data_IF_885152632752
#
_entry.id   IF_885152632752
#
_cell.length_a   1.000
_cell.length_b   1.000
_cell.length_c   1.000
_cell.angle_alpha   90.00
_cell.angle_beta   90.00
_cell.angle_gamma   90.00
#
_symmetry.space_group_name_H-M   'P 1'
#
loop_
_entity.id
_entity.type
_entity.pdbx_description
1 polymer ?
#
# COMPACT_ATOMS: atom_id res chain seq x y z
N UNK A 1 10.10 -14.00 -16.57
CA UNK A 1 11.30 -12.27 -16.94
C UNK A 1 11.60 -12.83 -15.34
N UNK A 2 12.88 -12.63 -15.39
CA UNK A 2 13.84 -12.42 -14.46
C UNK A 2 13.96 -11.11 -13.76
N UNK A 3 13.35 -10.65 -12.42
CA UNK A 3 13.07 -9.08 -12.43
C UNK A 3 14.59 -8.50 -11.77
N UNK A 4 15.40 -7.80 -12.16
CA UNK A 4 16.36 -7.63 -11.28
C UNK A 4 15.59 -6.89 -9.63
N UNK A 5 16.12 -7.20 -8.80
CA UNK A 5 15.84 -6.07 -7.59
C UNK A 5 17.34 -5.80 -7.41
N UNK A 6 17.58 -4.09 -7.07
CA UNK A 6 18.48 -3.75 -6.64
C UNK A 6 18.56 -3.22 -5.23
N UNK A 7 18.95 -3.79 -4.21
CA UNK A 7 19.29 -3.76 -2.96
C UNK A 7 19.74 -2.76 -2.57
N UNK A 8 19.68 -1.87 -1.77
CA UNK A 8 20.77 -0.44 -1.48
C UNK A 8 20.31 -0.29 0.48
N UNK A 9 21.34 0.50 0.94
CA UNK A 9 21.09 0.44 2.29
C UNK A 9 20.01 1.58 2.53
N UNK A 10 19.11 1.21 3.93
CA UNK A 10 18.17 2.23 4.33
C UNK A 10 18.88 3.58 3.64
N UNK A 11 20.25 4.06 4.20
CA UNK A 11 20.50 5.90 4.42
C UNK A 11 20.53 6.38 2.83
N UNK A 12 21.44 5.54 1.80
CA UNK A 12 21.58 5.29 0.07
C UNK A 12 20.38 5.63 -0.31
N UNK A 13 19.44 4.82 0.27
CA UNK A 13 17.64 4.81 -0.17
C UNK A 13 17.43 6.52 0.09
N UNK A 14 17.18 6.62 0.96
CA UNK A 14 16.62 8.21 1.88
C UNK A 14 17.06 8.98 1.25
N UNK A 15 18.43 9.19 1.13
CA UNK A 15 19.83 10.09 0.22
C UNK A 15 19.28 10.07 -1.51
N UNK A 16 19.04 9.30 -2.00
CA UNK A 16 19.23 9.17 -3.39
C UNK A 16 17.75 9.03 -3.95
N UNK A 17 17.12 8.43 -3.62
CA UNK A 17 15.82 7.66 -4.21
C UNK A 17 14.31 8.89 -3.62
N UNK A 18 14.80 9.76 -2.53
CA UNK A 18 13.60 10.29 -1.85
C UNK A 18 13.86 11.61 -2.24
N UNK A 19 13.35 12.52 -3.02
CA UNK A 19 13.60 13.87 -3.30
C UNK A 19 14.30 14.63 -1.90
N UNK A 20 14.87 15.85 -2.20
CA UNK A 20 14.94 16.17 -0.96
C UNK A 20 14.70 17.72 -1.03
N UNK A 21 13.93 18.68 -0.11
CA UNK A 21 13.48 19.72 -0.02
C UNK A 21 13.47 20.44 1.20
N UNK A 22 14.32 21.45 0.99
CA UNK A 22 14.83 22.39 2.71
C UNK A 22 13.55 23.04 3.17
N UNK A 23 13.15 21.65 3.91
CA UNK A 23 12.24 22.66 5.13
C UNK A 23 12.93 22.18 6.53
N UNK A 24 12.13 23.37 6.92
CA UNK A 24 12.35 24.10 8.39
C UNK A 24 11.61 23.06 9.03
N UNK A 25 11.94 22.10 9.79
CA UNK A 25 11.07 21.07 10.55
C UNK A 25 11.61 20.63 11.75
N UNK A 26 12.07 21.79 12.63
CA UNK A 26 12.62 21.57 14.18
C UNK A 26 11.46 22.14 14.75
N UNK A 27 10.99 23.32 14.13
CA UNK A 27 9.30 23.65 15.20
C UNK A 27 8.72 22.52 15.51
N UNK A 28 8.53 21.94 13.90
CA UNK A 28 7.29 20.48 14.31
C UNK A 28 7.37 19.70 14.56
N UNK A 29 9.09 19.21 14.87
CA UNK A 29 9.85 18.18 16.04
C UNK A 29 9.80 18.40 17.43
N UNK A 30 10.21 19.81 17.77
CA UNK A 30 9.36 20.70 19.02
C UNK A 30 8.19 20.21 19.25
N UNK A 31 7.35 20.81 18.38
CA UNK A 31 5.50 20.61 18.86
C UNK A 31 5.10 19.02 19.07
N UNK A 32 5.64 18.37 18.75
CA UNK A 32 5.96 16.67 18.51
C UNK A 32 6.44 16.02 19.91
N UNK A 33 7.14 16.44 20.43
CA UNK A 33 8.35 16.48 21.41
C UNK A 33 6.96 16.97 22.94
N UNK A 34 7.01 18.54 22.97
CA UNK A 34 5.87 19.15 23.52
C UNK A 34 4.27 18.13 23.90
N UNK A 35 4.14 17.76 22.63
CA UNK A 35 3.01 16.95 22.94
C UNK A 35 3.01 15.34 23.41
N UNK A 36 4.33 15.15 24.07
CA UNK A 36 4.84 13.52 24.12
C UNK A 36 4.53 12.71 23.23
N UNK A 37 4.72 13.13 21.69
CA UNK A 37 4.21 11.97 20.91
C UNK A 37 5.75 11.90 20.08
N UNK A 38 6.61 12.73 20.09
CA UNK A 38 8.33 11.81 20.65
C UNK A 38 8.28 11.77 21.89
N UNK A 39 9.69 10.53 22.03
CA UNK A 39 10.12 10.67 23.43
C UNK A 39 11.58 10.54 23.23
N UNK A 40 12.54 10.82 23.88
CA UNK A 40 13.89 10.62 24.10
C UNK A 40 13.97 9.35 23.71
N UNK A 41 14.45 8.83 23.02
CA UNK A 41 15.09 7.16 22.80
C UNK A 41 15.72 6.54 24.13
N UNK A 42 15.28 6.39 25.08
CA UNK A 42 16.20 5.64 26.25
C UNK A 42 17.49 4.70 25.42
N UNK A 43 19.16 5.33 25.80
CA UNK A 43 19.97 4.69 25.82
C UNK A 43 19.74 3.82 25.87
N UNK A 44 19.36 2.77 25.35
CA UNK A 44 19.38 1.39 25.15
C UNK A 44 20.66 1.09 25.42
N UNK A 45 21.13 0.21 26.72
CA UNK A 45 22.07 -0.33 27.01
C UNK A 45 22.64 -1.23 25.81
N UNK A 46 22.63 -1.22 24.69
CA UNK A 46 23.00 -2.20 23.94
C UNK A 46 24.60 -2.12 24.01
N UNK A 47 24.69 -3.07 24.39
CA UNK A 47 26.19 -3.83 25.06
C UNK A 47 26.80 -3.55 23.77
N UNK A 48 27.86 -3.39 24.36
CA UNK A 48 29.01 -3.04 23.62
C UNK A 48 29.66 -4.44 22.51
N UNK A 49 29.09 -4.69 21.92
CA UNK A 49 28.94 -5.78 20.89
C UNK A 49 29.92 -5.37 19.17
N UNK A 50 30.82 -4.67 19.48
CA UNK A 50 31.83 -4.87 18.68
C UNK A 50 33.29 -3.81 18.91
N UNK A 51 33.91 -4.13 19.68
CA UNK A 51 34.82 -3.30 19.93
C UNK A 51 36.50 -3.74 19.06
N UNK A 52 36.39 -4.39 18.12
CA UNK A 52 37.37 -5.07 17.39
C UNK A 52 37.01 -4.25 15.60
N UNK A 53 35.91 -3.46 15.37
CA UNK A 53 36.23 -2.81 13.96
C UNK A 53 36.65 -1.51 13.59
N UNK A 54 37.72 -1.79 13.79
CA UNK A 54 38.45 -0.11 13.54
C UNK A 54 38.84 0.27 12.08
N UNK A 55 37.91 0.44 11.99
CA UNK A 55 37.12 1.06 10.44
C UNK A 55 37.10 2.51 10.62
N UNK A 56 37.84 3.67 10.29
CA UNK A 56 37.93 4.84 9.90
C UNK A 56 36.64 5.44 9.31
N UNK A 57 35.26 4.85 9.61
CA UNK A 57 33.79 5.64 9.14
C UNK A 57 33.79 6.99 10.08
N UNK A 58 33.84 7.86 9.82
CA UNK A 58 33.70 9.15 10.15
C UNK A 58 32.55 9.42 11.16
N UNK A 59 32.44 9.23 12.35
CA UNK A 59 31.36 9.73 13.27
C UNK A 59 30.09 10.62 12.78
N UNK A 60 29.26 10.01 11.98
CA UNK A 60 28.19 11.02 11.41
C UNK A 60 27.47 10.51 12.67
N UNK A 61 27.24 11.04 13.86
CA UNK A 61 26.91 11.61 14.84
C UNK A 61 25.27 11.32 14.45
N UNK A 62 24.86 9.86 15.33
CA UNK A 62 23.24 9.28 14.74
C UNK A 62 22.55 11.00 15.01
N UNK A 63 21.75 11.87 13.94
CA UNK A 63 21.28 12.98 14.61
C UNK A 63 19.91 12.98 15.21
N UNK A 64 19.63 11.87 15.25
CA UNK A 64 18.41 11.80 15.67
C UNK A 64 17.51 11.03 17.16
N UNK A 65 17.79 11.44 18.31
CA UNK A 65 17.41 11.01 19.82
C UNK A 65 15.99 10.94 20.42
N UNK A 66 15.13 10.60 18.97
CA UNK A 66 13.80 10.85 19.84
C UNK A 66 13.40 9.56 18.99
N UNK A 67 12.01 9.01 19.31
CA UNK A 67 10.91 7.89 18.79
C UNK A 67 9.77 8.52 19.18
N UNK A 68 8.64 7.39 18.10
CA UNK A 68 7.34 7.59 17.84
C UNK A 68 7.13 6.81 19.30
N UNK A 69 6.40 7.49 20.70
CA UNK A 69 6.03 6.78 22.06
C UNK A 69 5.01 5.74 21.46
N UNK A 70 4.53 5.70 20.71
CA UNK A 70 3.68 4.86 20.20
C UNK A 70 4.24 3.28 19.30
N UNK A 71 5.46 3.48 19.23
CA UNK A 71 6.06 2.70 18.31
C UNK A 71 6.92 1.90 19.48
N UNK A 72 7.45 2.37 20.72
CA UNK A 72 8.40 2.14 21.25
C UNK A 72 6.89 0.72 22.59
N UNK A 73 6.01 1.12 22.89
CA UNK A 73 4.97 0.48 22.84
C UNK A 73 4.14 -0.85 22.45
N UNK A 74 4.14 -0.46 20.95
CA UNK A 74 3.81 -1.65 19.72
C UNK A 74 4.80 -2.85 19.93
N UNK A 75 5.93 -2.63 19.78
CA UNK A 75 7.24 -3.41 19.28
C UNK A 75 8.09 -3.69 20.30
N UNK A 76 6.99 -3.85 21.56
CA UNK A 76 7.93 -4.18 22.89
C UNK A 76 8.53 -5.90 22.39
N UNK A 77 9.55 -6.09 23.35
CA UNK A 77 10.12 -7.79 23.42
C UNK A 77 9.31 -8.66 23.49
N UNK A 78 9.15 -9.63 22.80
CA UNK A 78 8.24 -10.58 23.21
C UNK A 78 6.77 -10.34 23.13
N UNK A 79 6.45 -9.36 22.32
CA UNK A 79 4.90 -9.04 22.13
C UNK A 79 4.61 -9.90 20.51
N UNK A 80 3.89 -10.42 20.48
CA UNK A 80 3.48 -10.29 19.07
C UNK A 80 2.77 -9.32 18.15
N UNK A 81 2.99 -8.35 17.11
CA UNK A 81 2.52 -7.58 16.80
C UNK A 81 1.38 -7.46 15.86
N UNK A 82 0.10 -7.54 15.72
CA UNK A 82 -0.55 -7.43 14.59
C UNK A 82 -0.89 -6.63 13.76
N UNK A 83 -0.15 -7.16 12.22
CA UNK A 83 -0.08 -5.78 10.92
C UNK A 83 -1.23 -4.63 11.28
N UNK A 84 -2.16 -4.85 12.05
CA UNK A 84 -3.50 -4.09 12.04
C UNK A 84 -3.49 -2.81 13.49
N UNK A 85 -2.59 -3.69 13.89
CA UNK A 85 -2.62 -2.79 15.38
C UNK A 85 -1.04 -1.80 14.42
N UNK A 86 -0.11 -2.13 13.81
CA UNK A 86 0.87 -1.29 12.86
C UNK A 86 0.07 -0.36 12.39
N UNK A 87 -0.67 -0.32 11.56
CA UNK A 87 -1.29 0.49 10.73
C UNK A 87 -2.45 1.70 11.15
N UNK A 88 -2.58 0.51 12.41
CA UNK A 88 -4.03 2.19 13.53
C UNK A 88 -2.55 2.85 13.84
N UNK A 89 -1.17 2.47 14.51
CA UNK A 89 -0.23 3.32 14.58
C UNK A 89 -0.09 4.45 14.29
N UNK A 90 0.41 3.35 12.91
CA UNK A 90 0.65 4.78 12.03
C UNK A 90 -0.26 5.91 11.24
N UNK A 91 -1.72 5.46 11.35
CA UNK A 91 -2.70 6.49 11.52
C UNK A 91 -2.73 7.36 12.56
N UNK A 92 -2.69 6.65 13.08
CA UNK A 92 -2.56 7.60 14.91
C UNK A 92 -1.32 8.79 14.74
N UNK A 93 0.08 8.12 14.33
CA UNK A 93 1.09 8.83 14.66
C UNK A 93 1.25 10.09 12.66
N UNK A 94 0.25 9.41 11.96
CA UNK A 94 0.30 10.50 10.55
C UNK A 94 -0.99 11.74 10.68
N UNK A 95 -1.93 11.41 11.84
CA UNK A 95 -2.73 12.16 11.66
C UNK A 95 -2.16 13.69 12.70
N UNK A 96 -1.22 13.23 14.04
CA UNK A 96 -0.61 13.58 14.99
C UNK A 96 0.65 14.73 14.09
N UNK A 97 0.52 14.41 12.93
CA UNK A 97 2.15 14.79 12.63
C UNK A 97 1.41 15.76 11.20
N UNK A 98 0.27 15.58 10.84
CA UNK A 98 -0.16 16.42 9.82
C UNK A 98 -0.83 17.82 10.98
N UNK A 99 -1.49 17.41 12.02
CA UNK A 99 -1.70 18.57 13.15
C UNK A 99 -0.49 19.19 13.78
N UNK A 100 0.31 18.58 13.37
CA UNK A 100 1.38 19.54 13.95
C UNK A 100 1.92 20.34 12.51
N UNK A 101 2.07 19.62 11.33
CA UNK A 101 2.48 20.47 10.31
C UNK A 101 1.39 21.77 10.18
N UNK A 102 0.16 22.05 10.55
CA UNK A 102 -0.76 22.46 10.40
C UNK A 102 -0.88 24.25 10.89
N UNK A 103 0.21 23.28 12.18
CA UNK A 103 0.47 24.86 12.37
C UNK A 103 1.86 25.91 12.32
N UNK A 104 2.17 24.98 11.40
CA UNK A 104 3.44 25.70 10.87
C UNK A 104 3.77 26.08 9.68
N UNK A 105 2.83 25.42 9.04
CA UNK A 105 2.67 25.77 7.46
C UNK A 105 1.07 26.25 7.24
N UNK A 106 0.99 27.29 6.60
CA UNK A 106 -0.26 28.23 6.19
C UNK A 106 -0.40 27.13 5.07
N UNK A 107 0.24 26.57 4.47
CA UNK A 107 -0.57 25.61 3.16
C UNK A 107 -1.27 25.06 3.55
N UNK A 108 -2.41 24.70 2.45
CA UNK A 108 -3.19 23.51 3.06
C UNK A 108 -2.32 21.98 2.35
N UNK A 109 -1.90 21.71 3.59
CA UNK A 109 -1.02 20.45 3.91
C UNK A 109 -2.03 19.37 3.41
N UNK A 110 -1.60 18.59 2.51
CA UNK A 110 -2.11 17.89 1.81
C UNK A 110 -3.19 16.60 2.68
N UNK A 111 -4.55 16.66 2.17
CA UNK A 111 -5.41 15.77 3.04
C UNK A 111 -5.04 13.86 3.15
N UNK A 112 -3.76 13.89 2.98
CA UNK A 112 -3.53 12.43 2.38
C UNK A 112 -3.70 11.85 3.65
N UNK A 113 -3.82 10.52 3.91
CA UNK A 113 -4.24 10.04 4.88
C UNK A 113 -4.11 8.29 4.50
N UNK A 114 -3.72 7.83 6.04
CA UNK A 114 -3.55 6.21 5.70
C UNK A 114 -4.71 5.50 5.88
N UNK A 115 -5.29 5.39 4.97
CA UNK A 115 -6.51 4.49 4.71
C UNK A 115 -6.29 2.76 4.76
N UNK A 116 -7.06 1.99 6.00
CA UNK A 116 -6.70 0.42 6.02
C UNK A 116 -7.73 -0.17 5.30
N UNK A 117 -7.08 -1.28 3.96
CA UNK A 117 -8.10 -1.82 3.47
C UNK A 117 -8.34 -3.15 4.20
N UNK A 118 -9.41 -3.96 3.58
CA UNK A 118 -9.80 -4.86 4.40
C UNK A 118 -8.98 -6.05 4.61
N UNK A 119 -8.40 -6.91 5.45
CA UNK A 119 -7.67 -7.75 5.49
C UNK A 119 -8.11 -9.13 4.24
N UNK A 120 -6.48 -9.50 3.69
CA UNK A 120 -6.73 -10.32 2.82
C UNK A 120 -5.63 -11.44 3.18
N UNK A 121 -6.34 -12.59 3.13
CA UNK A 121 -5.31 -13.74 3.54
C UNK A 121 -4.18 -12.91 4.60
N UNK A 122 -4.33 -13.14 5.51
CA UNK A 122 -3.06 -12.72 6.51
C UNK A 122 -2.62 -11.45 6.67
N UNK A 123 -2.51 -10.88 5.58
CA UNK A 123 -1.86 -9.43 5.21
C UNK A 123 -3.00 -8.40 5.56
N UNK A 124 -2.92 -7.41 6.15
CA UNK A 124 -2.97 -6.08 6.09
C UNK A 124 -2.68 -5.10 5.11
N UNK A 125 -3.62 -4.90 4.19
CA UNK A 125 -3.42 -4.11 2.94
C UNK A 125 -3.81 -2.40 3.86
N UNK A 126 -3.02 -1.46 3.45
CA UNK A 126 -3.30 -0.20 3.33
C UNK A 126 -2.87 0.57 2.37
N UNK A 127 -3.17 1.97 2.07
CA UNK A 127 -2.21 2.83 1.05
C UNK A 127 -2.53 4.42 2.05
N UNK A 128 -1.72 4.95 1.58
CA UNK A 128 -1.43 6.35 1.51
C UNK A 128 -2.69 6.88 0.16
N UNK A 129 -3.49 7.93 0.98
CA UNK A 129 -3.98 8.39 -0.05
C UNK A 129 -4.90 9.64 0.12
N UNK A 130 -5.71 10.74 -0.60
CA UNK A 130 -5.97 11.73 -0.49
C UNK A 130 -7.45 11.80 -0.66
N UNK A 131 -7.71 10.69 -0.99
CA UNK A 131 -9.74 10.74 -1.15
C UNK A 131 -9.75 9.30 0.32
N UNK A 132 -10.83 10.28 0.85
CA UNK A 132 -11.13 9.92 1.98
C UNK A 132 -12.71 9.57 2.25
N UNK A 133 -12.97 9.34 1.18
CA UNK A 133 -14.49 9.19 1.45
C UNK A 133 -14.40 7.81 0.24
N UNK A 134 -15.37 6.84 0.64
CA UNK A 134 -15.94 5.59 -0.51
C UNK A 134 -14.00 4.94 -0.68
N UNK A 135 -14.75 3.78 -1.33
CA UNK A 135 -13.39 2.92 -2.01
C UNK A 135 -12.23 3.46 -2.65
N UNK A 136 -10.91 3.03 -2.09
CA UNK A 136 -10.05 3.86 -3.05
C UNK A 136 -9.56 2.97 -4.19
N UNK A 137 -9.74 4.04 -5.18
CA UNK A 137 -9.30 3.79 -6.50
C UNK A 137 -8.27 3.97 -6.68
N UNK A 138 -7.49 2.81 -7.21
CA UNK A 138 -6.11 2.92 -7.68
C UNK A 138 -5.28 3.71 -8.07
N UNK A 139 -5.74 4.55 -8.83
CA UNK A 139 -5.60 6.13 -9.16
C UNK A 139 -5.36 7.35 -7.88
N UNK A 140 -6.03 6.74 -6.92
CA UNK A 140 -5.65 7.75 -5.74
C UNK A 140 -4.96 7.44 -4.45
N UNK A 141 -4.65 5.76 -4.39
CA UNK A 141 -3.68 5.17 -4.11
C UNK A 141 -2.14 5.83 -4.15
N UNK A 142 -2.08 6.63 -3.55
CA UNK A 142 0.01 6.89 -3.27
C UNK A 142 0.93 6.48 -3.20
N UNK A 143 0.67 5.34 -2.10
CA UNK A 143 1.88 4.24 -0.97
C UNK A 143 0.76 3.47 -1.36
N UNK A 144 1.32 1.96 -1.74
CA UNK A 144 0.79 1.16 -0.55
C UNK A 144 1.69 0.66 0.16
N UNK A 145 0.68 0.06 1.46
CA UNK A 145 1.34 -0.16 2.47
C UNK A 145 1.14 -1.98 2.63
N UNK A 146 2.27 -2.75 3.08
CA UNK A 146 1.61 -3.96 3.37
C UNK A 146 2.35 -4.36 4.59
N UNK A 147 1.29 -5.12 5.43
CA UNK A 147 1.71 -5.38 6.45
C UNK A 147 2.05 -7.06 6.83
N UNK A 148 3.04 -7.61 7.17
CA UNK A 148 2.96 -9.08 6.56
C UNK A 148 2.95 -9.22 8.58
N UNK A 149 2.24 -10.58 8.92
CA UNK A 149 2.11 -10.80 10.13
C UNK A 149 3.24 -11.89 10.38
N UNK A 150 4.29 -11.74 11.33
CA UNK A 150 5.00 -13.26 11.25
C UNK A 150 5.05 -13.88 11.68
N UNK A 151 3.52 -14.18 12.46
CA UNK A 151 3.58 -15.73 12.79
C UNK A 151 2.65 -16.17 11.67
N UNK A 152 2.36 -16.12 10.68
CA UNK A 152 1.71 -16.55 9.58
C UNK A 152 2.96 -17.38 8.55
N UNK A 153 2.81 -18.68 8.98
CA UNK A 153 3.70 -19.53 8.61
C UNK A 153 3.92 -19.77 6.94
N UNK A 154 2.99 -18.76 6.58
CA UNK A 154 2.51 -19.31 5.15
C UNK A 154 2.86 -18.65 3.86
N UNK A 155 3.76 -17.58 4.01
CA UNK A 155 3.88 -16.54 3.18
C UNK A 155 5.81 -16.04 3.42
N UNK A 156 6.14 -16.85 2.22
CA UNK A 156 7.71 -16.59 2.12
C UNK A 156 7.76 -15.61 1.43
N UNK A 157 9.50 -14.70 1.23
CA UNK A 157 9.76 -13.14 1.07
C UNK A 157 9.26 -13.41 -0.20
N UNK A 158 9.23 -14.39 -1.38
CA UNK A 158 8.77 -14.21 -2.69
C UNK A 158 7.25 -13.81 -2.95
N UNK A 159 6.73 -14.80 -2.47
CA UNK A 159 5.02 -14.15 -2.44
C UNK A 159 4.81 -13.04 -1.51
N UNK A 160 5.07 -12.15 -1.01
CA UNK A 160 5.00 -10.95 -0.59
C UNK A 160 5.48 -10.34 -1.17
N UNK A 161 6.56 -10.24 -1.91
CA UNK A 161 7.28 -9.40 -2.91
C UNK A 161 6.08 -9.79 -4.19
N UNK A 162 5.91 -10.66 -4.47
CA UNK A 162 4.75 -10.97 -5.41
C UNK A 162 3.35 -10.12 -5.47
N UNK A 163 2.77 -10.51 -4.07
CA UNK A 163 1.50 -9.79 -4.03
C UNK A 163 1.61 -7.89 -3.93
N UNK A 164 3.03 -7.40 -3.77
CA UNK A 164 3.20 -6.32 -3.60
C UNK A 164 3.15 -5.84 -4.72
N UNK A 165 4.21 -6.13 -5.30
CA UNK A 165 4.20 -6.47 -6.97
C UNK A 165 2.67 -6.06 -7.95
N UNK A 166 1.97 -6.80 -7.57
CA UNK A 166 0.93 -6.94 -8.25
C UNK A 166 -0.17 -5.90 -8.00
N UNK A 167 -0.20 -5.69 -6.43
CA UNK A 167 -0.37 -4.28 -5.91
C UNK A 167 -0.02 -3.28 -6.73
N UNK A 168 1.31 -3.07 -6.61
CA UNK A 168 1.61 -2.05 -7.30
C UNK A 168 2.02 -1.87 -9.35
N UNK A 169 1.89 -2.98 -9.87
CA UNK A 169 1.38 -2.95 -11.33
C UNK A 169 -0.14 -2.66 -11.78
N UNK A 170 -1.19 -2.89 -10.45
CA UNK A 170 -2.47 -2.32 -10.43
C UNK A 170 -2.24 -1.25 -10.47
N UNK A 171 -1.71 -0.62 -9.57
CA UNK A 171 -1.77 1.19 -9.28
C UNK A 171 -0.64 1.88 -10.16
N UNK A 172 -0.14 1.02 -10.77
CA UNK A 172 0.82 2.02 -11.67
C UNK A 172 0.06 1.95 -13.25
N UNK A 173 -0.98 0.60 -13.59
CA UNK A 173 -1.15 0.76 -14.81
C UNK A 173 -2.83 1.55 -14.86
N UNK A 174 -3.00 1.61 -13.52
CA UNK A 174 -4.40 2.27 -13.39
C UNK A 174 -4.38 3.60 -13.96
N UNK A 175 -2.53 4.50 -13.54
CA UNK A 175 -2.91 5.68 -13.94
C UNK A 175 -1.42 5.57 -15.02
N UNK A 176 -1.51 5.77 -16.28
CA UNK A 176 -0.67 6.09 -17.04
C UNK A 176 0.21 6.91 -17.55
N UNK A 177 0.17 8.11 -16.20
CA UNK A 177 1.02 9.07 -16.30
C UNK A 177 1.91 8.84 -14.80
N UNK A 178 1.59 7.68 -14.27
CA UNK A 178 2.43 7.20 -13.12
C UNK A 178 4.06 6.15 -13.46
N UNK A 179 4.80 7.92 -13.42
CA UNK A 179 6.46 7.10 -13.56
C UNK A 179 6.84 6.02 -12.71
N UNK A 180 6.47 6.63 -11.57
CA UNK A 180 7.12 5.58 -10.30
C UNK A 180 5.76 5.54 -9.06
N UNK A 181 6.24 4.54 -7.87
CA UNK A 181 5.44 4.02 -6.63
C UNK A 181 6.26 3.94 -5.63
N UNK A 182 6.05 4.46 -4.75
CA UNK A 182 6.80 3.89 -3.66
C UNK A 182 5.59 2.95 -2.84
N UNK A 183 6.40 1.91 -2.07
CA UNK A 183 5.49 1.09 -0.83
C UNK A 183 6.27 1.00 -0.11
N UNK A 184 5.71 0.59 1.12
CA UNK A 184 6.35 0.28 2.40
C UNK A 184 5.74 -1.07 3.09
N UNK A 185 6.72 -2.37 3.38
CA UNK A 185 6.28 -3.56 3.83
C UNK A 185 6.89 -3.76 5.42
N UNK A 186 6.09 -4.24 5.98
CA UNK A 186 6.14 -4.60 7.45
C UNK A 186 6.33 -5.66 7.95
N UNK A 187 7.38 -6.39 8.61
CA UNK A 187 7.73 -7.81 9.44
C UNK A 187 7.84 -7.33 10.60
N UNK A 188 6.86 -7.38 11.66
CA UNK A 188 7.08 -7.23 13.05
C UNK A 188 7.34 -5.34 13.14
N UNK A 189 8.69 -5.48 13.87
CA UNK A 189 9.45 -4.26 13.58
C UNK A 189 10.04 -3.97 12.57
N UNK A 190 10.20 -4.81 11.80
CA UNK A 190 11.00 -4.34 10.83
C UNK A 190 10.27 -3.82 9.32
N UNK A 191 11.04 -2.91 8.73
CA UNK A 191 10.06 -2.37 7.87
C UNK A 191 11.34 -2.16 6.42
N UNK A 192 10.65 -2.40 5.18
CA UNK A 192 11.72 -2.32 3.79
C UNK A 192 10.60 -0.55 3.13
N UNK A 193 11.30 -0.33 2.73
CA UNK A 193 11.11 0.92 1.47
C UNK A 193 11.39 0.30 -0.13
N UNK A 194 10.32 0.61 -0.55
CA UNK A 194 10.44 0.44 -1.97
C UNK A 194 10.26 1.49 -2.95
N UNK A 195 10.76 1.33 -3.71
CA UNK A 195 10.32 2.09 -4.85
C UNK A 195 10.41 1.23 -6.75
N UNK A 196 9.08 1.36 -7.23
CA UNK A 196 9.05 0.88 -8.45
C UNK A 196 8.80 2.09 -9.37
N UNK A 197 9.78 1.15 -10.55
CA UNK A 197 9.54 2.09 -11.93
C UNK A 197 8.71 0.81 -12.58
N UNK A 198 8.44 1.40 -14.40
CA UNK A 198 7.75 0.81 -15.34
C UNK A 198 9.01 -0.46 -15.59
N UNK A 199 10.53 0.00 -15.38
CA UNK A 199 11.31 -1.14 -16.20
C UNK A 199 12.30 -1.88 -14.86
N UNK A 200 12.32 -1.08 -13.25
CA UNK A 200 12.58 -1.97 -12.43
C UNK A 200 12.08 -1.42 -10.68
N UNK A 201 13.20 -2.09 -9.92
CA UNK A 201 12.57 -1.81 -8.50
C UNK A 201 13.72 -1.02 -7.55
N UNK A 202 13.34 -1.01 -6.82
CA UNK A 202 14.88 -0.65 -5.60
C UNK A 202 13.95 -0.89 -4.62
N UNK A 203 14.48 -1.64 -3.60
CA UNK A 203 14.07 -2.52 -1.95
C UNK A 203 15.06 -1.88 -1.51
N UNK A 204 14.84 -1.23 -0.08
CA UNK A 204 16.04 -0.92 0.85
C UNK A 204 16.40 -1.98 1.97
N UNK A 205 17.14 -2.30 2.29
CA UNK A 205 17.77 -2.96 3.35
C UNK A 205 16.59 -2.96 4.52
N UNK A 206 16.37 -4.32 4.86
CA UNK A 206 15.14 -3.91 6.37
C UNK A 206 15.89 -3.15 7.74
N UNK A 207 15.15 -2.37 8.17
CA UNK A 207 15.53 -1.56 9.17
C UNK A 207 14.75 -1.91 10.00
N UNK A 208 15.02 -2.01 11.81
CA UNK A 208 13.95 -1.96 12.66
C UNK A 208 13.29 -0.88 13.30
N UNK A 209 12.28 -0.60 13.43
CA UNK A 209 11.52 0.63 13.71
C UNK A 209 11.95 1.65 15.17
N UNK A 210 11.74 0.47 15.51
CA UNK A 210 12.37 0.94 17.61
C UNK A 210 14.02 1.46 17.22
N UNK A 211 14.92 1.26 16.11
CA UNK A 211 16.37 0.87 16.25
C UNK A 211 17.16 2.19 15.77
N UNK A 212 16.06 2.05 14.55
CA UNK A 212 16.66 3.12 13.25
C UNK A 212 15.55 4.37 13.44
N UNK A 213 16.37 4.98 14.19
CA UNK A 213 16.16 6.70 14.45
C UNK A 213 15.74 7.43 12.96
N UNK A 214 14.29 7.19 13.09
CA UNK A 214 14.03 7.55 11.86
C UNK A 214 13.79 8.85 11.73
N UNK A 215 14.42 8.97 9.88
CA UNK A 215 14.64 10.67 9.88
C UNK A 215 13.29 11.58 9.05
N UNK A 216 12.06 10.66 9.65
CA UNK A 216 10.57 10.28 9.16
C UNK A 216 10.28 11.79 9.86
N UNK A 217 10.63 12.53 11.36
CA UNK A 217 10.02 13.37 12.08
C UNK A 217 9.08 14.57 12.13
N UNK A 218 9.69 14.68 10.69
CA UNK A 218 9.05 15.78 10.02
C UNK A 218 9.10 16.05 8.52
N UNK A 219 10.42 15.67 8.26
CA UNK A 219 11.15 15.85 7.20
C UNK A 219 10.19 15.38 5.69
N UNK A 220 9.59 14.54 6.07
CA UNK A 220 8.86 12.97 5.10
C UNK A 220 7.76 13.51 5.09
N UNK A 221 6.54 14.18 5.67
CA UNK A 221 5.48 14.41 5.63
C UNK A 221 4.67 15.28 4.85
N UNK A 222 5.40 16.37 5.10
CA UNK A 222 5.96 17.56 3.69
C UNK A 222 6.38 17.06 3.01
N UNK A 223 7.13 16.09 2.53
CA UNK A 223 7.93 15.38 1.97
C UNK A 223 6.54 14.13 0.89
N UNK A 224 6.16 13.86 0.95
CA UNK A 224 5.04 13.45 0.84
C UNK A 224 4.01 13.87 0.22
N UNK A 225 3.54 14.90 0.97
CA UNK A 225 2.69 16.37 0.39
C UNK A 225 3.77 16.88 -0.85
N UNK A 226 5.11 16.81 -1.60
CA UNK A 226 5.64 17.31 -2.07
C UNK A 226 6.23 16.27 -3.26
N UNK A 227 6.11 15.16 -2.91
CA UNK A 227 5.66 14.05 -3.79
C UNK A 227 4.20 14.16 -4.11
N UNK A 228 3.27 14.34 -3.63
CA UNK A 228 1.67 14.62 -3.73
C UNK A 228 1.87 16.24 -4.69
N UNK A 229 2.22 17.00 -4.01
CA UNK A 229 2.40 18.13 -4.58
C UNK A 229 3.04 18.08 -6.46
N UNK A 230 4.03 16.81 -6.48
CA UNK A 230 4.71 17.00 -8.08
C UNK A 230 3.94 15.81 -8.81
N UNK A 231 3.17 15.09 -8.16
CA UNK A 231 2.38 14.13 -8.84
C UNK A 231 1.13 14.65 -8.94
N UNK A 232 0.91 15.60 -8.52
CA UNK A 232 -0.31 16.44 -8.50
C UNK A 232 0.21 17.54 -9.60
N UNK A 233 1.05 18.60 -9.40
CA UNK A 233 1.38 19.48 -10.21
C UNK A 233 1.36 18.67 -11.66
N UNK A 234 2.01 17.81 -11.95
CA UNK A 234 2.35 16.45 -13.00
C UNK A 234 1.23 15.74 -13.88
N UNK A 235 0.19 15.38 -12.83
CA UNK A 235 -1.58 14.90 -13.33
C UNK A 235 -2.21 15.77 -13.33
N UNK A 236 -2.61 16.75 -12.31
CA UNK A 236 -3.70 17.48 -12.53
C UNK A 236 -4.41 18.47 -13.45
N UNK A 237 -3.10 18.33 -14.38
CA UNK A 237 -3.92 19.35 -15.75
C UNK A 237 -5.27 18.58 -16.08
N UNK A 238 -5.99 17.57 -15.46
CA UNK A 238 -6.85 16.95 -15.33
C UNK A 238 -6.95 15.86 -16.96
N UNK A 239 -6.07 16.69 -17.64
CA UNK A 239 -5.80 15.64 -19.27
C UNK A 239 -5.18 14.29 -18.66
N UNK A 240 -5.61 13.38 -17.94
CA UNK A 240 -5.71 12.52 -18.11
C UNK A 240 -6.29 11.28 -18.49
N UNK A 241 -7.50 11.76 -18.56
CA UNK A 241 -8.25 11.23 -19.79
C UNK A 241 -8.41 12.34 -21.05
N UNK A 242 -7.77 13.17 -21.31
CA UNK A 242 -7.23 13.73 -22.83
C UNK A 242 -6.24 12.81 -23.42
N UNK A 243 -6.77 11.95 -23.86
CA UNK A 243 -5.23 10.74 -25.05
C UNK A 243 -4.55 11.84 -25.66
N UNK A 244 -4.52 13.13 -26.46
CA UNK A 244 -3.72 13.92 -26.92
C UNK A 244 -2.90 14.52 -25.91
N UNK A 245 -2.93 14.10 -24.44
CA UNK A 245 -2.07 14.99 -23.76
C UNK A 245 -1.10 14.25 -23.66
N UNK A 246 -1.12 12.39 -23.60
CA UNK A 246 -0.26 11.07 -23.90
C UNK A 246 0.47 11.48 -25.32
N UNK A 247 -0.09 12.14 -26.64
CA UNK A 247 0.10 12.19 -27.76
C UNK A 247 1.50 12.87 -27.87
N UNK A 248 2.18 14.30 -27.03
CA UNK A 248 2.79 15.17 -26.83
C UNK A 248 4.20 13.99 -25.96
N UNK A 249 4.19 13.26 -25.15
CA UNK A 249 5.30 12.49 -24.54
C UNK A 249 5.59 11.43 -25.83
N UNK A 250 4.32 11.05 -26.30
CA UNK A 250 4.62 9.62 -27.33
C UNK A 250 4.64 10.33 -28.08
N UNK A 251 4.46 11.39 -29.01
CA UNK A 251 4.80 11.66 -30.45
C UNK A 251 6.10 12.35 -30.04
N UNK A 252 6.69 12.82 -29.56
CA UNK A 252 7.86 13.62 -29.74
C UNK A 252 9.03 12.25 -30.12
N UNK A 253 9.52 11.35 -28.84
CA UNK A 253 9.61 10.18 -28.87
C UNK A 253 9.42 9.36 -29.93
N UNK A 254 8.39 8.72 -30.43
CA UNK A 254 7.67 8.07 -31.52
C UNK A 254 7.80 8.52 -32.66
N UNK A 255 7.99 9.85 -33.11
CA UNK A 255 8.33 10.21 -34.14
C UNK A 255 9.58 10.46 -34.42
N UNK A 256 10.21 10.92 -33.29
CA UNK A 256 12.31 10.38 -33.88
C UNK A 256 12.14 9.03 -34.08
N UNK A 257 11.64 8.06 -33.15
CA UNK A 257 11.88 6.87 -33.53
C UNK A 257 11.23 6.39 -35.16
N UNK A 258 10.37 6.62 -35.06
CA UNK A 258 9.85 6.47 -36.49
C UNK A 258 10.21 7.12 -37.92
N UNK A 259 10.79 8.42 -37.54
CA UNK A 259 11.90 9.27 -38.81
C UNK A 259 13.26 8.95 -38.59
N UNK A 260 13.60 8.12 -37.71
CA UNK A 260 15.06 7.81 -37.52
C UNK A 260 14.95 5.88 -37.95
N UNK A 261 13.37 5.77 -38.12
CA UNK A 261 13.33 4.49 -38.45
C UNK A 261 13.40 3.67 -39.85
N UNK A 262 12.22 5.22 -40.58
CA UNK A 262 12.42 5.58 -42.30
C UNK A 262 13.07 6.21 -42.38
N UNK A 263 14.77 6.61 -42.38
CA UNK A 263 15.90 7.70 -42.06
C UNK A 263 16.77 5.92 -42.91
N UNK A 264 16.53 4.68 -41.61
CA UNK A 264 17.28 3.86 -41.95
C UNK A 264 16.87 2.55 -42.88
N UNK A 265 15.49 2.94 -43.29
CA UNK A 265 14.49 1.98 -44.03
C UNK A 265 15.25 1.51 -45.43
N UNK A 266 15.88 1.95 -46.10
CA UNK A 266 17.07 1.81 -47.08
C UNK A 266 17.81 0.29 -46.78
N UNK A 267 18.50 0.64 -44.95
CA UNK A 267 19.26 -0.53 -44.51
C UNK A 267 18.40 -1.47 -44.25
N UNK A 268 17.34 -1.62 -44.30
CA UNK A 268 16.82 -2.78 -44.17
C UNK A 268 15.47 -3.49 -45.16
N UNK A 269 15.39 -2.94 -45.70
CA UNK A 269 14.51 -2.87 -47.34
C UNK A 269 15.11 -4.11 -47.80
N UNK A 270 15.83 -4.47 -47.85
CA UNK A 270 16.80 -5.69 -48.25
C UNK A 270 16.87 -6.51 -47.60
N UNK A 271 16.27 -6.80 -45.84
CA UNK A 271 16.15 -7.63 -45.34
C UNK A 271 14.82 -8.20 -45.76
N UNK A 272 15.35 -9.75 -46.23
CA UNK A 272 13.99 -10.61 -46.47
C UNK A 272 13.36 -11.08 -45.49
N UNK A 273 11.98 -10.88 -44.63
CA UNK A 273 11.67 -11.55 -43.71
C UNK A 273 11.11 -12.87 -44.05
N UNK A 274 11.58 -13.67 -43.44
CA UNK A 274 10.85 -15.03 -43.64
C UNK A 274 9.40 -14.89 -43.37
N UNK A 275 8.96 -14.53 -44.53
CA UNK A 275 7.37 -15.39 -44.07
C UNK A 275 7.01 -16.36 -43.65
N UNK A 276 6.74 -17.01 -42.77
CA UNK A 276 6.13 -18.74 -42.73
C UNK A 276 4.77 -18.35 -43.36
N UNK A 277 5.44 -19.08 -44.83
CA UNK A 277 4.15 -18.55 -46.00
C UNK A 277 3.64 -20.11 -45.97
N UNK A 278 4.04 -21.13 -45.20
CA UNK A 278 3.21 -22.40 -45.04
C UNK A 278 2.05 -22.14 -44.29
N UNK A 279 0.75 -22.12 -44.97
CA UNK A 279 -0.68 -21.91 -44.01
C UNK A 279 -0.35 -23.19 -42.74
N UNK A 280 -0.53 -22.32 -41.41
CA UNK A 280 -0.33 -23.35 -40.75
C UNK A 280 -1.66 -24.68 -40.26
N UNK A 281 -1.26 -25.73 -41.04
CA UNK A 281 -1.89 -26.96 -41.48
C UNK A 281 -3.08 -26.91 -39.63
N UNK A 282 -4.51 -26.85 -39.96
CA UNK A 282 -4.94 -26.83 -38.77
C UNK A 282 -5.20 -28.12 -38.22
N UNK A 283 -4.77 -27.91 -36.74
CA UNK A 283 -4.60 -29.12 -36.21
C UNK A 283 -5.40 -30.08 -36.48
N UNK A 284 -5.31 -31.14 -36.70
CA UNK A 284 -6.67 -32.24 -36.13
C UNK A 284 -7.25 -31.95 -35.14
N UNK A 285 -8.39 -32.06 -35.21
CA UNK A 285 -9.80 -31.48 -33.38
C UNK A 285 -8.86 -32.76 -32.80
N UNK A 286 -8.26 -32.58 -31.57
CA UNK A 286 -8.03 -33.62 -30.55
C UNK A 286 -9.36 -34.28 -30.56
N UNK A 287 -9.59 -35.73 -31.23
CA UNK A 287 -9.97 -36.87 -30.52
C UNK A 287 -9.73 -36.98 -29.22
N UNK A 288 -10.93 -36.55 -28.32
CA UNK A 288 -10.92 -36.86 -26.75
C UNK A 288 -10.76 -38.40 -26.48
N UNK A 289 -9.98 -39.06 -26.28
CA UNK A 289 -8.67 -40.33 -26.40
C UNK A 289 -9.95 -40.51 -24.41
N UNK A 290 -11.26 -41.20 -24.48
CA UNK A 290 -11.28 -41.79 -23.31
C UNK A 290 -10.67 -42.62 -22.78
N UNK A 291 -9.69 -42.68 -22.06
CA UNK A 291 -8.93 -43.51 -21.10
C UNK A 291 -10.41 -43.95 -19.88
N UNK A 292 -10.10 -45.48 -20.71
CA UNK A 292 -11.35 -46.81 -20.24
C UNK A 292 -10.15 -46.91 -19.07
N UNK A 293 -10.88 -46.42 -17.77
CA UNK A 293 -10.29 -47.54 -16.56
C UNK A 293 -11.12 -48.77 -16.11
N UNK A 294 -10.49 -49.88 -15.63
CA UNK A 294 -11.13 -50.89 -15.63
C UNK A 294 -12.03 -50.77 -14.49
N UNK A 295 -12.96 -51.57 -14.50
CA UNK A 295 -14.26 -51.56 -13.47
C UNK A 295 -14.12 -52.66 -12.44
N UNK A 296 -14.24 -52.14 -11.08
CA UNK A 296 -14.18 -52.97 -9.90
C UNK A 296 -15.77 -52.41 -9.55
N UNK A 297 -15.89 -54.01 -9.07
CA UNK A 297 -17.27 -54.46 -8.45
C UNK A 297 -17.21 -54.24 -6.64
N UNK A 298 -18.12 -53.79 -6.69
CA UNK A 298 -18.59 -53.82 -4.64
C UNK A 298 -18.32 -52.47 -4.63
N UNK A 299 -18.87 -51.85 -4.02
CA UNK A 299 -19.75 -50.39 -3.26
C UNK A 299 -21.65 -50.02 -3.82
N UNK A 300 -21.89 -50.57 -2.65
CA UNK A 300 -23.53 -50.41 -3.08
C UNK A 300 -23.80 -49.48 -1.82
N UNK A 301 -24.34 -48.53 -2.12
CA UNK A 301 -25.39 -47.47 -1.33
C UNK A 301 -24.37 -46.36 -0.76
N UNK A 302 -24.53 -45.36 -1.63
CA UNK A 302 -25.02 -43.99 -1.14
C UNK A 302 -25.99 -43.27 -2.10
N UNK A 303 -26.93 -42.43 -1.29
CA UNK A 303 -28.00 -41.77 -2.76
C UNK A 303 -27.90 -41.10 -3.33
N UNK A 304 -27.70 -40.72 -4.53
CA UNK A 304 -26.90 -39.53 -5.73
C UNK A 304 -28.44 -38.12 -5.39
N UNK A 305 -27.24 -37.19 -5.25
CA UNK A 305 -28.25 -36.10 -5.30
C UNK A 305 -28.42 -35.68 -6.82
N UNK A 306 -29.54 -35.71 -7.15
CA UNK A 306 -30.23 -35.09 -8.43
C UNK A 306 -29.38 -33.60 -8.95
N UNK A 307 -28.94 -33.90 -9.96
CA UNK A 307 -28.78 -32.75 -10.53
C UNK A 307 -29.48 -31.89 -11.04
N UNK A 308 -29.70 -30.75 -11.34
CA UNK A 308 -31.09 -29.87 -11.70
C UNK A 308 -30.63 -29.63 -13.08
N UNK A 309 -31.15 -29.67 -14.10
CA UNK A 309 -30.67 -28.97 -15.76
C UNK A 309 -30.21 -27.59 -15.87
N UNK A 310 -29.50 -26.94 -16.15
CA UNK A 310 -29.24 -25.67 -16.46
C UNK A 310 -29.84 -25.15 -17.84
N UNK A 311 -30.59 -23.71 -17.53
CA UNK A 311 -31.55 -23.54 -18.76
C UNK A 311 -30.29 -22.49 -19.13
N UNK A 312 -30.57 -22.31 -20.37
CA UNK A 312 -29.70 -21.66 -21.45
C UNK A 312 -30.36 -19.89 -21.48
N UNK A 313 -29.37 -19.23 -21.23
CA UNK A 313 -29.61 -17.94 -21.34
C UNK A 313 -29.58 -16.82 -22.18
N UNK A 314 -30.75 -16.42 -23.02
CA UNK A 314 -30.68 -14.98 -23.83
C UNK A 314 -31.51 -14.21 -23.88
N UNK A 315 -31.27 -12.72 -23.87
CA UNK A 315 -32.32 -11.69 -23.19
C UNK A 315 -33.48 -11.48 -23.47
N UNK A 316 -34.21 -10.85 -22.21
CA UNK A 316 -35.27 -10.06 -23.22
C UNK A 316 -35.39 -8.81 -21.84
N UNK A 317 -35.32 -7.93 -22.19
CA UNK A 317 -35.40 -6.86 -20.54
C UNK A 317 -36.90 -6.60 -20.89
N UNK A 318 -37.52 -6.32 -19.74
CA UNK A 318 -39.33 -5.66 -19.45
C UNK A 318 -39.08 -5.55 -18.30
N UNK A 319 -39.04 -4.25 -17.77
CA UNK A 319 -39.21 -3.63 -16.46
C UNK A 319 -40.74 -3.85 -15.62
N UNK A 320 -41.11 -4.65 -14.64
CA UNK A 320 -42.43 -5.14 -13.85
C UNK A 320 -41.74 -5.47 -12.49
N UNK A 321 -41.94 -4.50 -11.44
CA UNK A 321 -43.14 -3.94 -10.23
C UNK A 321 -42.71 -4.99 -9.00
N UNK A 322 -42.69 -4.02 -8.04
CA UNK A 322 -43.01 -3.73 -6.80
C UNK A 322 -43.22 -4.89 -6.19
N UNK A 323 -42.32 -5.40 -5.58
CA UNK A 323 -42.35 -6.89 -4.31
C UNK A 323 -42.91 -6.70 -3.36
N UNK A 324 -43.72 -7.07 -2.60
CA UNK A 324 -44.16 -7.16 -1.18
C UNK A 324 -43.59 -6.32 -0.29
N UNK A 325 -44.11 -5.17 0.19
CA UNK A 325 -43.22 -4.91 2.09
C UNK A 325 -44.14 -5.48 2.71
N UNK A 326 -42.90 -6.05 3.39
CA UNK A 326 -43.18 -7.11 4.74
C UNK A 326 -43.01 -6.29 5.97
N UNK A 327 -43.43 -5.76 6.44
CA UNK A 327 -43.60 -4.69 7.68
C UNK A 327 -42.76 -6.09 9.10
N UNK A 328 -41.97 -5.80 9.52
CA UNK A 328 -41.29 -6.06 10.31
C UNK A 328 -41.47 -5.15 11.23
N UNK A 329 -42.44 -4.57 12.26
CA UNK A 329 -42.02 -3.98 13.38
C UNK A 329 -42.02 -4.37 14.83
N UNK A 330 -40.22 -4.62 14.67
CA UNK A 330 -39.74 -4.81 15.92
C UNK A 330 -39.25 -3.35 16.72
N UNK A 331 -40.12 -3.04 17.88
CA UNK A 331 -39.71 -1.96 18.42
C UNK A 331 -38.52 -2.23 19.09
N UNK A 332 -37.01 -1.49 18.80
CA UNK A 332 -35.93 -2.04 19.66
C UNK A 332 -36.26 -0.89 20.86
N UNK A 333 -36.60 -1.30 21.97
CA UNK A 333 -36.13 -0.91 22.82
C UNK A 333 -34.52 -0.89 23.48
N UNK A 334 -34.45 0.77 23.50
CA UNK A 334 -32.90 1.13 23.04
C UNK A 334 -32.01 0.61 23.97
N UNK A 335 -31.30 -0.20 23.61
CA UNK A 335 -29.59 -0.64 23.97
C UNK A 335 -29.04 0.44 24.80
N UNK A 336 -29.38 0.79 26.30
CA UNK A 336 -28.42 1.51 27.47
C UNK A 336 -27.00 1.01 27.40
N UNK A 337 -26.54 2.19 26.28
CA UNK A 337 -24.72 1.73 26.40
C UNK A 337 -24.68 2.39 27.46
N UNK A 338 -23.26 1.59 27.84
CA UNK A 338 -22.29 2.33 29.06
C UNK A 338 -22.33 3.25 29.36
N UNK A 339 -22.24 4.56 28.34
CA UNK A 339 -22.03 5.67 29.01
C UNK A 339 -23.51 6.49 29.38
N UNK A 340 -24.57 5.77 29.06
CA UNK A 340 -25.77 6.31 29.29
C UNK A 340 -26.00 6.20 30.82
N UNK A 341 -25.78 4.74 31.39
CA UNK A 341 -25.42 4.51 33.21
C UNK A 341 -24.30 5.45 33.53
N UNK A 342 -23.60 5.55 32.78
CA UNK A 342 -22.35 6.55 33.58
C UNK A 342 -22.85 7.86 33.57
N UNK A 343 -23.63 8.62 33.33
CA UNK A 343 -24.23 9.94 32.87
C UNK A 343 -25.43 9.90 33.83
N UNK A 344 -26.00 9.00 34.16
CA UNK A 344 -27.20 8.73 35.01
C UNK A 344 -26.71 9.16 36.02
N UNK A 345 -25.59 8.29 37.08
CA UNK A 345 -24.83 8.30 38.13
C UNK A 345 -24.24 9.37 38.50
N UNK A 346 -23.59 10.18 37.61
CA UNK A 346 -23.35 11.61 37.59
C UNK A 346 -24.21 12.57 38.18
N UNK A 347 -25.48 12.52 37.05
CA UNK A 347 -26.67 13.43 37.52
C UNK A 347 -27.06 13.18 39.00
N UNK A 348 -27.34 11.94 39.61
CA UNK A 348 -28.00 11.44 40.62
C UNK A 348 -26.67 11.81 41.79
N UNK A 349 -25.51 12.22 41.52
CA UNK A 349 -24.53 12.11 42.35
C UNK A 349 -24.57 14.23 42.88
N UNK A 350 -25.28 14.97 41.35
CA UNK A 350 -25.11 16.14 41.55
C UNK A 350 -25.83 16.51 42.25
N UNK A 351 -27.47 15.87 42.38
CA UNK A 351 -28.49 15.72 42.47
C UNK A 351 -28.61 15.94 44.48
N UNK A 352 -27.31 15.02 44.71
CA UNK A 352 -27.53 14.69 46.34
C UNK A 352 -26.59 16.00 46.52
N UNK A 353 -25.70 16.85 46.02
CA UNK A 353 -25.01 17.36 46.21
C UNK A 353 -25.65 18.62 46.10
N UNK A 354 -26.83 18.78 45.83
CA UNK A 354 -27.84 20.32 45.97
C UNK A 354 -28.10 20.26 47.30
N UNK A 355 -28.60 19.26 47.64
CA UNK A 355 -29.82 19.31 49.01
C UNK A 355 -29.06 19.06 50.32
N UNK A 356 -27.58 19.32 50.17
CA UNK A 356 -27.08 19.88 51.29
C UNK A 356 -26.43 20.92 51.06
#
# INVERSE_FOLDING_TARGET
>A
MDIDVSFMGITDFVEQELPSAPVELDAVVQDLKKRKILVNRGVSNTISFNKHQRSSELHRKTRFSHTFKSFQTLFRPGTITKPSRVMKTLQSISSAIRKALSRFFRSEISNSHIMLEKDIESTTHGCITCNWEGPVDATNALVPIMGIDSHDVHLTSNQIDFILLSLVGKIMNSDAGRRFCFAVTFEGSKVNLWKFTRSFYIKSTPFDMTEFSFPFSAHREIYWDMIYAQYTARNWDRKCSDISSYSWIISQAFNTFFDDAEACRNEWAHVELPVDSEPRSALPPHSHQESGLPADPDQEGRPRKRARPNPLCTPAIVPRRSGPVTRSMAKSEGRITRSTTRRLQEEETRKKHRLK
#
